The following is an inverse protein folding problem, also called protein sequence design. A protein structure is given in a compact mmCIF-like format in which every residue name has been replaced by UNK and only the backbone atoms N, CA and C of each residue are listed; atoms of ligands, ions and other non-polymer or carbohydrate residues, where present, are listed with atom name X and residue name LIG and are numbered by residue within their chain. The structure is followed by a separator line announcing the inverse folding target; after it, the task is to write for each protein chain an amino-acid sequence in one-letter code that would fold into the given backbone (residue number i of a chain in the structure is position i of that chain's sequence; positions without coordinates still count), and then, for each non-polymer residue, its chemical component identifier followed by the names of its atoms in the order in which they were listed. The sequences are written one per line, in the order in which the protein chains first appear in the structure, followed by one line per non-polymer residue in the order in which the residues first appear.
data_IF_127841267887
#
_entry.id   IF_127841267887
#
_cell.length_a   1.000
_cell.length_b   1.000
_cell.length_c   1.000
_cell.angle_alpha   90.00
_cell.angle_beta   90.00
_cell.angle_gamma   90.00
#
_symmetry.space_group_name_H-M   'P 1'
#
loop_
_entity.id
_entity.type
_entity.pdbx_description
1 polymer ?
#
# COMPACT_ATOMS: atom_id res chain seq x y z
N UNK A 1 7.62 9.71 -0.50
CA UNK A 1 6.35 10.09 -0.63
C UNK A 1 5.89 10.63 -1.61
N UNK A 2 5.09 10.61 -2.80
CA UNK A 2 4.83 11.68 -3.28
C UNK A 2 3.53 12.23 -2.99
N UNK A 3 3.31 13.37 -2.57
CA UNK A 3 2.13 14.34 -1.86
C UNK A 3 1.26 14.53 -2.98
N UNK A 4 1.39 13.90 -4.30
CA UNK A 4 1.08 14.75 -5.84
C UNK A 4 -0.49 13.98 -5.33
N UNK A 5 -1.80 14.99 -5.23
CA UNK A 5 -3.19 15.16 -5.23
C UNK A 5 -3.77 14.42 -6.42
N UNK A 6 -2.96 14.85 -7.82
CA UNK A 6 -3.56 14.73 -8.80
C UNK A 6 -3.43 12.58 -8.86
N UNK A 7 -1.44 12.31 -8.80
CA UNK A 7 -1.73 10.77 -8.65
C UNK A 7 -2.17 10.16 -7.85
N UNK A 8 -2.81 10.54 -6.27
CA UNK A 8 -3.59 9.98 -5.65
C UNK A 8 -4.81 9.69 -5.93
N UNK A 9 -5.63 10.47 -7.08
CA UNK A 9 -6.67 10.55 -7.49
C UNK A 9 -6.80 9.18 -8.04
N UNK A 10 -6.19 8.88 -9.11
CA UNK A 10 -6.36 7.63 -10.01
C UNK A 10 -6.70 6.23 -9.11
N UNK A 11 -5.50 6.17 -8.35
CA UNK A 11 -5.95 4.81 -7.13
C UNK A 11 -6.91 4.59 -6.40
N UNK A 12 -7.90 5.94 -6.45
CA UNK A 12 -9.48 5.91 -5.87
C UNK A 12 -10.28 5.43 -6.87
N UNK A 13 -10.30 6.18 -8.06
CA UNK A 13 -11.09 6.22 -9.12
C UNK A 13 -10.92 4.69 -9.61
N UNK A 14 -9.95 3.85 -9.65
CA UNK A 14 -9.69 2.33 -9.75
C UNK A 14 -10.25 1.22 -8.98
N UNK A 15 -10.19 1.96 -7.41
CA UNK A 15 -10.92 1.21 -6.44
C UNK A 15 -12.19 1.19 -6.79
N UNK A 16 -13.04 2.59 -7.00
CA UNK A 16 -14.08 2.88 -7.66
C UNK A 16 -14.53 1.62 -8.23
N UNK A 17 -13.69 1.55 -9.27
CA UNK A 17 -14.06 0.60 -10.63
C UNK A 17 -14.09 -1.13 -9.95
N UNK A 18 -13.75 -1.24 -9.08
CA UNK A 18 -13.64 -2.74 -8.24
C UNK A 18 -12.64 -3.05 -8.64
N UNK A 19 -11.15 -2.48 -9.06
CA UNK A 19 -9.83 -3.08 -8.93
C UNK A 19 -9.23 -3.65 -7.12
N UNK A 20 -9.07 -4.78 -7.42
CA UNK A 20 -8.33 -5.40 -6.28
C UNK A 20 -6.92 -4.48 -5.61
N UNK A 21 -6.55 -5.09 -4.51
CA UNK A 21 -5.80 -4.29 -3.23
C UNK A 21 -4.19 -4.57 -4.10
N UNK A 22 -4.26 -6.09 -4.64
CA UNK A 22 -2.74 -5.82 -5.01
C UNK A 22 -2.47 -5.23 -6.62
N UNK A 23 -3.89 -5.27 -7.62
CA UNK A 23 -3.86 -4.59 -8.76
C UNK A 23 -4.43 -3.05 -8.11
N UNK A 24 -4.29 -1.95 -7.20
CA UNK A 24 -4.29 -0.96 -6.57
C UNK A 24 -2.67 -0.67 -6.10
N UNK A 25 -1.95 -1.57 -5.48
CA UNK A 25 -0.46 -1.66 -5.30
C UNK A 25 0.14 -1.31 -6.67
N UNK A 26 0.23 -2.79 -7.50
CA UNK A 26 0.41 -2.69 -8.89
C UNK A 26 0.89 -1.63 -9.60
N UNK A 27 -0.45 -0.77 -9.72
CA UNK A 27 -0.81 0.02 -10.26
C UNK A 27 0.06 1.85 -9.63
N UNK A 28 -0.48 1.78 -8.66
CA UNK A 28 -0.06 2.92 -7.28
C UNK A 28 1.84 2.72 -7.84
N UNK A 29 2.37 2.23 -7.33
CA UNK A 29 4.54 2.14 -7.83
C UNK A 29 4.37 2.18 -9.80
N UNK A 30 3.58 1.61 -10.47
CA UNK A 30 3.38 2.97 -11.88
C UNK A 30 3.64 4.09 -11.51
N UNK A 31 3.05 4.78 -10.79
CA UNK A 31 2.53 6.38 -10.77
C UNK A 31 4.10 6.86 -10.27
N UNK A 32 4.59 6.10 -9.26
CA UNK A 32 5.49 6.69 -8.29
C UNK A 32 5.40 6.76 -7.30
N UNK A 33 3.89 6.27 -6.59
CA UNK A 33 4.02 6.24 -5.53
C UNK A 33 4.32 4.39 -4.39
N UNK A 34 5.68 4.68 -3.77
CA UNK A 34 5.70 3.82 -3.03
C UNK A 34 5.02 3.79 -1.53
N UNK A 35 5.28 2.50 -1.01
CA UNK A 35 5.15 2.43 0.51
C UNK A 35 6.75 2.74 0.84
N UNK A 36 6.49 2.97 2.75
CA UNK A 36 7.19 3.94 3.15
C UNK A 36 7.93 2.75 3.90
N UNK A 37 9.32 2.70 3.58
CA UNK A 37 10.68 1.98 4.54
C UNK A 37 11.14 0.41 3.43
N UNK A 38 10.41 0.74 2.27
CA UNK A 38 10.50 -0.92 1.02
C UNK A 38 11.57 -0.26 -0.18
N UNK A 39 12.71 -1.46 0.30
CA UNK A 39 13.52 -1.51 -1.16
C UNK A 39 13.25 -1.77 -2.34
N UNK A 40 13.75 -1.53 -3.34
CA UNK A 40 13.46 -1.78 -4.88
C UNK A 40 13.32 -3.29 -4.46
N UNK A 41 12.40 -3.73 -5.96
CA UNK A 41 12.39 -5.14 -5.73
C UNK A 41 12.00 -6.10 -4.69
N UNK A 42 11.65 -5.88 -3.51
CA UNK A 42 10.87 -6.33 -2.48
C UNK A 42 9.44 -6.32 -2.90
N UNK A 43 9.00 -7.68 -2.22
CA UNK A 43 7.56 -8.08 -2.24
C UNK A 43 6.30 -6.45 -2.29
N UNK A 44 5.25 -6.11 -3.06
CA UNK A 44 4.67 -5.34 -2.58
C UNK A 44 3.61 -5.42 -1.47
N UNK A 45 3.43 -4.79 -0.11
CA UNK A 45 2.12 -4.79 0.89
C UNK A 45 0.99 -4.40 -0.54
N UNK A 46 0.07 -4.72 -0.04
CA UNK A 46 -1.21 -4.52 -0.35
C UNK A 46 -1.76 -3.37 -0.14
N UNK A 47 -3.05 -2.54 -1.03
CA UNK A 47 -3.82 -1.22 -0.63
C UNK A 47 -4.70 -1.97 -0.13
N UNK A 48 -5.35 -1.55 1.47
CA UNK A 48 -6.29 -1.21 2.34
C UNK A 48 -7.29 -0.44 2.08
N UNK A 49 -8.83 -0.17 2.08
CA UNK A 49 -9.53 0.78 2.16
C UNK A 49 -9.65 1.23 3.77
N UNK A 50 -9.66 2.31 4.13
CA UNK A 50 -10.30 2.61 5.77
C UNK A 50 -10.87 3.54 5.32
N UNK A 51 -11.85 3.48 6.74
CA UNK A 51 -12.88 4.88 6.67
C UNK A 51 -12.73 5.36 8.20
N UNK A 52 -11.81 6.43 8.33
CA UNK A 52 -11.78 6.73 9.63
C UNK A 52 -13.20 7.74 10.00
N UNK A 53 -13.30 7.91 11.39
CA UNK A 53 -14.32 8.41 12.25
C UNK A 53 -14.61 9.66 12.18
N UNK A 54 -15.50 9.86 11.91
CA UNK A 54 -16.01 11.22 10.54
C UNK A 54 -15.89 11.92 9.68
N UNK A 55 -14.99 11.15 9.14
CA UNK A 55 -14.88 11.16 7.57
C UNK A 55 -15.80 10.83 6.44
N UNK A 56 -15.85 11.66 5.40
CA UNK A 56 -17.11 11.33 4.82
C UNK A 56 -16.60 10.23 3.13
N UNK A 57 -15.32 10.21 3.25
CA UNK A 57 -14.90 9.76 2.33
C UNK A 57 -13.56 8.65 3.28
N UNK A 58 -13.18 7.59 2.35
CA UNK A 58 -12.57 6.47 2.52
C UNK A 58 -11.02 6.49 2.09
N UNK A 59 -10.31 6.13 3.05
CA UNK A 59 -8.48 6.59 2.85
C UNK A 59 -7.57 5.21 1.70
N UNK A 60 -7.01 5.19 1.12
CA UNK A 60 -6.48 4.21 0.29
C UNK A 60 -4.98 4.36 1.29
N UNK A 61 -4.83 3.04 1.77
CA UNK A 61 -3.39 3.36 2.89
C UNK A 61 -2.28 1.85 2.60
N UNK A 62 -1.07 1.80 2.49
CA UNK A 62 -0.66 0.41 2.32
C UNK A 62 -0.76 -0.06 3.69
N UNK A 63 -1.05 -1.31 3.78
CA UNK A 63 -0.95 -2.61 4.29
C UNK A 63 0.00 -2.59 4.92
N UNK A 64 1.08 -2.21 5.37
CA UNK A 64 2.12 -2.40 6.18
C UNK A 64 1.58 -3.11 7.12
N UNK A 65 2.33 -4.35 7.12
CA UNK A 65 1.82 -5.23 8.40
C UNK A 65 3.60 -5.34 8.83
N UNK A 66 3.16 -4.36 9.91
CA UNK A 66 4.91 -4.21 10.58
C UNK A 66 5.63 -5.44 10.28
N UNK A 67 6.78 -4.97 9.72
CA UNK A 67 7.95 -6.47 9.67
C UNK A 67 8.19 -6.74 10.85
N UNK A 68 7.65 -7.70 11.43
CA UNK A 68 8.39 -8.19 12.74
C UNK A 68 9.87 -9.24 11.98
N UNK A 69 10.66 -8.08 12.12
CA UNK A 69 12.03 -8.30 12.15
C UNK A 69 12.32 -9.60 12.98
N UNK A 70 11.97 -11.10 12.93
CA UNK A 70 12.50 -11.70 13.84
C UNK A 70 12.27 -13.36 13.31
N UNK A 71 12.06 -13.66 11.76
CA UNK A 71 12.39 -15.21 11.61
C UNK A 71 13.96 -15.22 11.53
N UNK A 72 14.53 -15.27 13.25
CA UNK A 72 16.03 -15.43 13.32
C UNK A 72 16.29 -16.85 12.76
N UNK A 73 17.02 -17.13 11.45
CA UNK A 73 17.86 -18.33 12.09
C UNK A 73 17.68 -19.64 12.47
N UNK A 74 17.55 -20.40 11.96
CA UNK A 74 17.81 -21.79 12.85
C UNK A 74 18.44 -22.25 13.84
N UNK A 75 18.52 -22.59 14.63
CA UNK A 75 18.91 -23.30 16.19
C UNK A 75 18.81 -24.85 15.87
N UNK A 76 19.35 -25.28 14.95
CA UNK A 76 19.76 -26.84 14.91
C UNK A 76 20.92 -26.36 15.33
N UNK A 77 21.34 -26.86 16.53
CA UNK A 77 22.60 -27.76 16.98
C UNK A 77 21.97 -28.62 18.13
#
# INVERSE_FOLDING_TARGET
MTDDPEKLAYPHRRSDAGADSKELAEFAVTLGLTPPGRPAGGKLPLIAMVWPAGEATGLLVWDIHEMEEADREEGRH
#
